data_IF_253649060207
#
_entry.id   IF_253649060207
#
_cell.length_a   1.000
_cell.length_b   1.000
_cell.length_c   1.000
_cell.angle_alpha   90.00
_cell.angle_beta   90.00
_cell.angle_gamma   90.00
#
_symmetry.space_group_name_H-M   'P 1'
#
loop_
_entity.id
_entity.type
_entity.pdbx_description
1 polymer ?
#
# COMPACT_ATOMS: atom_id res chain seq x y z
N UNK A 1 23.81 25.19 -23.66
CA UNK A 1 22.65 25.16 -23.13
C UNK A 1 21.17 24.57 -23.65
N UNK A 2 21.06 23.15 -22.94
CA UNK A 2 20.40 22.88 -22.72
C UNK A 2 19.39 22.96 -21.44
N UNK A 3 18.50 24.01 -22.19
CA UNK A 3 17.26 23.94 -21.18
C UNK A 3 16.82 22.88 -20.80
N UNK A 4 17.04 21.81 -20.16
CA UNK A 4 15.68 20.92 -19.02
C UNK A 4 14.08 21.93 -18.86
N UNK A 5 13.71 21.13 -20.20
CA UNK A 5 11.93 21.22 -19.75
C UNK A 5 11.82 20.41 -18.36
N UNK A 6 12.34 20.83 -17.49
CA UNK A 6 11.61 20.18 -16.11
C UNK A 6 10.08 20.40 -16.43
N UNK A 7 9.50 19.39 -16.71
CA UNK A 7 7.89 18.90 -16.65
C UNK A 7 7.34 19.10 -15.49
N UNK A 8 6.81 20.09 -15.33
CA UNK A 8 6.01 20.42 -14.32
C UNK A 8 4.92 19.26 -14.08
N UNK A 9 5.14 17.84 -13.67
CA UNK A 9 4.45 17.10 -13.43
C UNK A 9 3.93 17.40 -12.24
N UNK A 10 2.22 17.69 -12.31
CA UNK A 10 1.12 17.56 -10.98
C UNK A 10 0.91 16.40 -10.50
N UNK A 11 0.92 16.00 -9.69
CA UNK A 11 0.41 14.90 -9.02
C UNK A 11 -1.32 14.73 -8.33
N UNK A 12 -2.09 14.06 -8.23
CA UNK A 12 -3.06 14.18 -7.36
C UNK A 12 -3.05 13.39 -6.16
N UNK A 13 -2.90 13.11 -5.31
CA UNK A 13 -2.72 12.26 -4.25
C UNK A 13 -4.40 11.88 -3.79
N UNK A 14 -4.56 10.59 -3.58
CA UNK A 14 -6.50 10.13 -2.61
C UNK A 14 -5.43 9.22 -1.77
N UNK A 15 -6.19 9.29 -0.36
CA UNK A 15 -6.34 8.68 0.78
C UNK A 15 -7.65 7.36 0.76
N UNK A 16 -6.94 6.58 0.44
CA UNK A 16 -8.28 5.12 0.13
C UNK A 16 -8.26 4.15 1.36
N UNK A 17 -9.50 4.43 2.41
CA UNK A 17 -9.34 3.53 3.84
C UNK A 17 -9.62 2.43 3.42
N UNK A 18 -8.55 1.65 4.40
CA UNK A 18 -9.15 0.75 5.26
C UNK A 18 -9.89 -0.01 6.40
N UNK A 19 -11.46 -0.33 6.31
CA UNK A 19 -12.18 -0.53 7.17
C UNK A 19 -12.42 -1.26 7.81
N UNK A 20 -12.83 -1.46 8.97
CA UNK A 20 -12.86 -2.89 10.07
C UNK A 20 -14.04 -3.11 10.08
N UNK A 21 -14.19 -3.75 10.70
CA UNK A 21 -16.00 -4.72 10.93
C UNK A 21 -16.83 -4.14 12.16
N UNK A 22 -16.25 -3.29 12.68
CA UNK A 22 -17.34 -2.41 13.08
C UNK A 22 -17.34 -0.91 13.03
N UNK A 23 -17.14 -0.69 11.14
CA UNK A 23 -17.12 0.37 10.40
C UNK A 23 -16.35 1.66 10.70
N UNK A 24 -15.35 1.45 11.50
CA UNK A 24 -14.02 2.34 12.00
C UNK A 24 -12.98 2.32 10.75
N UNK A 25 -12.45 3.34 10.60
CA UNK A 25 -11.10 3.81 9.70
C UNK A 25 -9.78 2.90 10.59
N UNK A 26 -9.51 2.07 9.55
CA UNK A 26 -8.34 1.37 10.29
C UNK A 26 -6.74 2.30 10.18
N UNK A 27 -7.10 2.07 8.97
CA UNK A 27 -5.72 2.80 7.90
C UNK A 27 -6.37 3.16 6.64
N UNK A 28 -5.15 4.18 6.17
CA UNK A 28 -5.34 4.96 4.93
C UNK A 28 -4.19 4.53 3.80
N UNK A 29 -4.06 4.11 2.83
CA UNK A 29 -3.41 4.28 1.34
C UNK A 29 -3.23 5.23 0.59
N UNK A 30 -1.99 5.32 0.93
CA UNK A 30 -1.51 6.78 -0.29
C UNK A 30 -1.59 6.24 -1.66
N UNK A 31 -2.33 7.04 -2.40
CA UNK A 31 -2.50 5.99 -3.86
C UNK A 31 -2.24 7.69 -4.67
N UNK A 32 -2.09 7.42 -5.65
CA UNK A 32 -1.53 8.60 -6.84
C UNK A 32 -2.51 7.91 -8.16
N UNK A 33 -3.37 8.84 -8.02
CA UNK A 33 -4.60 8.75 -9.47
C UNK A 33 -4.53 9.53 -11.08
N UNK A 34 -3.11 11.12 -10.89
CA UNK A 34 -2.75 11.07 -11.97
C UNK A 34 -2.18 12.14 -11.90
N UNK A 35 -0.89 11.96 -13.11
CA UNK A 35 0.17 13.20 -13.58
C UNK A 35 -0.85 14.04 -14.56
N UNK A 36 -1.03 15.03 -14.01
CA UNK A 36 -1.78 16.18 -14.47
C UNK A 36 -0.79 16.29 -15.44
N UNK A 37 -0.26 15.81 -16.95
CA UNK A 37 0.29 16.73 -18.25
C UNK A 37 -0.47 17.94 -18.66
N UNK A 38 0.42 19.07 -18.52
CA UNK A 38 -0.32 20.28 -19.22
C UNK A 38 -0.76 19.49 -20.65
N UNK A 39 -2.12 20.21 -20.67
CA UNK A 39 -3.35 19.37 -21.68
C UNK A 39 -2.43 20.00 -22.93
N UNK A 40 -2.64 18.70 -23.33
CA UNK A 40 -2.35 18.62 -25.02
C UNK A 40 -3.21 17.71 -25.66
N UNK A 41 -4.21 18.35 -26.09
CA UNK A 41 -5.44 17.69 -26.88
C UNK A 41 -5.94 16.40 -26.90
N UNK A 42 -7.41 16.16 -26.37
CA UNK A 42 -8.12 15.16 -26.57
C UNK A 42 -7.88 14.11 -26.94
N UNK A 43 -7.03 13.13 -26.07
CA UNK A 43 -6.75 11.85 -25.76
C UNK A 43 -7.32 11.16 -24.22
N UNK A 44 -8.11 10.26 -23.89
CA UNK A 44 -8.42 10.09 -22.65
C UNK A 44 -7.04 9.83 -22.27
N UNK A 45 -7.02 10.26 -20.64
CA UNK A 45 -5.29 10.81 -19.99
C UNK A 45 -5.35 8.88 -19.61
N UNK A 46 -4.21 8.64 -19.97
CA UNK A 46 -3.46 7.45 -19.55
C UNK A 46 -3.80 7.22 -18.36
N UNK A 47 -4.36 5.83 -17.73
CA UNK A 47 -4.61 5.35 -16.55
C UNK A 47 -3.00 5.24 -15.90
N UNK A 48 -2.70 5.96 -14.77
CA UNK A 48 -1.49 5.81 -14.00
C UNK A 48 -1.11 4.34 -13.81
N UNK A 49 -0.03 3.74 -14.17
CA UNK A 49 0.62 2.81 -13.51
C UNK A 49 2.08 2.69 -12.86
N UNK A 50 2.07 2.93 -11.64
CA UNK A 50 3.71 3.21 -11.42
C UNK A 50 4.82 2.15 -11.92
N UNK A 51 4.28 1.17 -12.31
CA UNK A 51 5.13 -0.15 -13.29
C UNK A 51 5.76 0.68 -14.39
N UNK A 52 4.66 1.73 -14.96
CA UNK A 52 5.39 2.54 -16.15
C UNK A 52 6.38 3.24 -16.06
N UNK A 53 6.45 3.85 -14.52
CA UNK A 53 7.19 5.01 -14.55
C UNK A 53 8.86 4.91 -14.15
N UNK A 54 9.67 5.61 -14.75
CA UNK A 54 11.30 5.80 -14.94
C UNK A 54 11.18 5.51 -13.40
N UNK A 55 12.72 5.11 -13.02
CA UNK A 55 13.40 5.07 -11.88
C UNK A 55 13.20 6.68 -11.23
N UNK A 56 13.65 7.54 -12.10
CA UNK A 56 13.73 8.93 -11.67
C UNK A 56 12.92 9.33 -11.34
N UNK A 57 11.24 9.41 -11.99
CA UNK A 57 9.66 9.23 -11.97
C UNK A 57 9.15 8.83 -10.63
N UNK A 58 10.24 7.88 -10.38
CA UNK A 58 9.48 6.59 -9.33
C UNK A 58 10.06 7.74 -7.84
N UNK A 59 10.95 7.88 -8.10
CA UNK A 59 11.92 8.43 -7.09
C UNK A 59 11.43 9.76 -6.46
N UNK A 60 11.05 10.40 -7.72
CA UNK A 60 10.89 11.72 -7.55
C UNK A 60 9.18 12.13 -6.87
N UNK A 61 8.41 10.77 -7.46
CA UNK A 61 7.05 10.86 -6.76
C UNK A 61 6.96 10.47 -5.34
N UNK A 62 8.05 9.35 -5.06
CA UNK A 62 8.59 8.96 -3.30
C UNK A 62 8.47 10.28 -2.64
N UNK A 63 9.75 11.12 -3.28
CA UNK A 63 10.11 12.22 -2.55
C UNK A 63 8.84 12.95 -2.53
N UNK A 64 7.86 13.36 -3.41
CA UNK A 64 6.57 14.42 -3.07
C UNK A 64 5.95 13.79 -2.08
N UNK A 65 5.74 12.11 -1.72
CA UNK A 65 4.81 11.74 -0.84
C UNK A 65 5.27 12.03 0.42
N UNK A 66 6.44 11.95 0.24
CA UNK A 66 7.06 11.94 1.64
C UNK A 66 6.84 13.68 2.00
N UNK A 67 7.24 14.77 1.08
CA UNK A 67 6.89 15.70 1.56
C UNK A 67 5.52 16.65 2.00
N UNK A 68 4.68 15.39 1.29
CA UNK A 68 3.12 15.75 1.80
C UNK A 68 3.21 15.38 3.24
N UNK A 69 3.45 14.15 3.47
CA UNK A 69 3.44 13.64 4.85
C UNK A 69 4.19 14.53 6.15
N UNK A 70 5.27 14.98 5.57
CA UNK A 70 6.19 15.58 6.72
C UNK A 70 5.59 16.98 7.45
N UNK A 71 4.25 17.42 6.47
CA UNK A 71 3.79 18.25 6.96
C UNK A 71 2.25 18.31 6.86
N UNK A 72 1.09 16.87 7.24
CA UNK A 72 0.19 16.29 7.21
C UNK A 72 -0.03 16.47 7.98
N UNK A 73 -1.22 16.84 8.90
CA UNK A 73 -2.15 16.70 10.05
C UNK A 73 -2.83 15.37 9.80
N UNK A 74 -2.12 14.65 10.69
CA UNK A 74 -2.97 13.42 11.29
C UNK A 74 -3.89 13.11 11.39
N UNK A 75 -4.38 14.36 12.68
CA UNK A 75 -5.56 14.35 13.30
C UNK A 75 -6.61 14.57 12.34
N UNK A 76 -7.01 14.43 11.10
CA UNK A 76 -7.63 14.50 9.84
C UNK A 76 -7.96 13.03 9.53
N UNK A 77 -7.22 12.39 9.71
CA UNK A 77 -7.46 11.29 9.57
C UNK A 77 -7.53 10.35 10.94
N UNK A 78 -7.74 10.63 12.06
CA UNK A 78 -7.97 10.35 13.46
C UNK A 78 -6.65 9.50 13.65
N UNK A 79 -5.83 9.84 13.58
CA UNK A 79 -4.11 9.40 13.76
C UNK A 79 -4.32 8.16 13.45
N UNK A 80 -4.65 7.49 12.11
CA UNK A 80 -4.92 6.43 12.03
C UNK A 80 -3.16 6.21 11.04
N UNK A 81 -2.65 5.54 10.60
CA UNK A 81 -1.66 4.77 9.53
C UNK A 81 -2.31 5.24 8.25
N UNK A 82 -0.99 5.43 7.74
CA UNK A 82 -0.99 5.77 5.89
C UNK A 82 0.33 5.09 5.28
N UNK A 83 0.10 3.95 4.63
CA UNK A 83 0.52 3.30 4.15
C UNK A 83 1.20 4.26 2.73
N UNK A 84 2.61 3.09 2.11
CA UNK A 84 3.11 3.77 1.14
C UNK A 84 3.56 2.65 0.35
N UNK A 85 3.14 2.93 -0.96
CA UNK A 85 4.10 1.53 -1.96
C UNK A 85 5.38 1.32 -2.03
N UNK A 86 6.43 0.51 -2.01
CA UNK A 86 7.66 0.73 -2.19
C UNK A 86 7.55 -0.63 -3.23
N UNK A 87 8.82 -0.39 -3.80
CA UNK A 87 9.52 -1.15 -4.67
C UNK A 87 11.29 -1.76 -3.97
N UNK A 88 11.56 -2.83 -4.37
CA UNK A 88 13.20 -2.75 -4.78
C UNK A 88 13.99 -1.37 -4.68
N UNK A 89 14.00 -0.34 -5.47
CA UNK A 89 14.61 1.01 -5.68
C UNK A 89 13.84 1.47 -4.74
N UNK A 90 13.07 2.01 -3.81
CA UNK A 90 12.76 2.68 -3.22
C UNK A 90 13.30 2.15 -1.94
N UNK A 91 12.89 0.60 -1.76
CA UNK A 91 13.94 0.00 -0.31
C UNK A 91 15.33 0.64 -0.19
N UNK A 92 16.04 0.36 -1.38
CA UNK A 92 17.16 0.83 -1.37
C UNK A 92 17.34 1.97 -1.31
N UNK A 93 16.98 3.04 -1.75
CA UNK A 93 16.52 4.93 -1.66
C UNK A 93 16.77 4.95 -0.25
N UNK A 94 15.56 4.30 0.35
CA UNK A 94 15.13 4.76 2.21
C UNK A 94 16.63 4.20 2.44
N UNK A 95 16.87 2.80 2.53
CA UNK A 95 17.53 2.29 3.30
C UNK A 95 19.26 3.50 3.34
N UNK A 96 19.63 4.19 2.10
CA UNK A 96 20.75 4.92 1.88
C UNK A 96 20.42 6.38 2.26
N UNK A 97 19.20 6.60 2.45
CA UNK A 97 19.35 8.37 2.73
C UNK A 97 19.10 7.74 3.90
N UNK A 98 19.88 8.72 5.24
CA UNK A 98 19.90 9.44 6.33
C UNK A 98 18.08 9.80 6.97
N UNK A 99 17.92 11.02 6.24
CA UNK A 99 16.99 11.49 6.10
C UNK A 99 15.91 11.07 6.43
N UNK A 100 15.39 10.10 5.33
CA UNK A 100 14.32 9.01 5.28
C UNK A 100 14.07 8.41 6.14
N UNK A 101 15.21 7.91 6.67
CA UNK A 101 15.48 6.62 7.71
C UNK A 101 15.06 7.17 9.36
N UNK A 102 15.72 8.42 9.34
CA UNK A 102 15.12 9.36 10.45
C UNK A 102 13.67 9.47 10.53
N UNK A 103 13.18 9.96 9.16
CA UNK A 103 11.63 10.32 9.11
C UNK A 103 10.94 9.54 9.73
N UNK A 104 11.25 8.62 8.57
CA UNK A 104 9.86 6.68 9.50
C UNK A 104 10.26 6.55 10.82
N UNK A 105 11.15 6.97 11.29
CA UNK A 105 11.60 6.44 12.67
C UNK A 105 10.97 7.24 13.33
N UNK A 106 10.71 8.58 13.73
CA UNK A 106 9.87 9.17 13.97
C UNK A 106 8.54 9.53 13.66
N UNK A 107 7.89 8.68 12.49
CA UNK A 107 6.59 9.04 12.21
C UNK A 107 5.86 8.01 12.81
N UNK A 108 4.73 8.01 13.76
CA UNK A 108 4.00 6.92 14.44
C UNK A 108 3.15 6.50 13.91
N UNK A 109 2.72 7.33 12.33
CA UNK A 109 1.36 7.16 11.44
C UNK A 109 1.69 7.00 9.94
N UNK A 110 2.98 6.04 9.36
CA UNK A 110 3.92 5.80 8.48
C UNK A 110 3.65 4.34 8.32
N UNK A 111 3.09 3.63 7.38
CA UNK A 111 3.38 2.14 6.96
C UNK A 111 4.05 2.05 5.79
N UNK A 112 5.08 0.83 5.24
CA UNK A 112 5.57 0.70 4.27
C UNK A 112 5.00 -0.48 3.37
N UNK A 113 4.33 -0.89 2.32
CA UNK A 113 3.73 -1.62 1.65
C UNK A 113 4.53 -2.32 0.59
N UNK A 114 4.80 -3.49 0.72
CA UNK A 114 5.57 -4.31 -0.22
C UNK A 114 5.45 -5.24 -0.61
N UNK A 115 5.15 -5.12 -2.08
CA UNK A 115 4.50 -6.37 -3.08
C UNK A 115 5.42 -7.62 -3.38
N UNK A 116 4.75 -8.50 -3.56
CA UNK A 116 5.01 -10.30 -3.64
C UNK A 116 6.24 -10.40 -4.67
N UNK A 117 6.77 -8.96 -5.43
CA UNK A 117 7.58 -9.17 -6.41
C UNK A 117 9.06 -8.70 -5.59
N UNK A 118 8.92 -8.60 -4.35
CA UNK A 118 10.51 -8.31 -3.93
C UNK A 118 11.38 -9.08 -3.75
N UNK A 119 12.69 -8.54 -4.45
CA UNK A 119 13.53 -9.27 -4.43
C UNK A 119 14.24 -10.36 -3.64
N UNK A 120 14.30 -10.10 -2.35
CA UNK A 120 14.58 -10.65 -0.92
C UNK A 120 13.35 -12.33 -0.74
N UNK A 121 12.08 -12.32 -1.19
CA UNK A 121 11.42 -13.19 -1.41
C UNK A 121 11.48 -14.48 -1.97
N UNK A 122 12.18 -13.64 -2.88
CA UNK A 122 12.82 -15.18 -3.56
C UNK A 122 13.13 -16.41 -2.56
N UNK A 123 12.90 -17.68 -2.68
CA UNK A 123 13.32 -18.56 -1.38
C UNK A 123 14.55 -18.87 -1.64
N UNK A 124 15.36 -18.82 -0.20
CA UNK A 124 16.79 -19.13 0.05
C UNK A 124 17.32 -17.61 0.16
N UNK A 125 16.77 -16.46 -0.02
CA UNK A 125 17.48 -15.19 -0.13
C UNK A 125 16.93 -14.78 1.56
N UNK A 126 18.16 -14.22 2.44
CA UNK A 126 17.57 -13.01 3.61
C UNK A 126 17.00 -12.03 3.12
N UNK A 127 16.76 -12.06 4.28
CA UNK A 127 15.22 -11.12 4.93
C UNK A 127 16.22 -9.43 5.31
N UNK A 128 17.19 -9.16 4.68
CA UNK A 128 17.71 -8.29 5.34
C UNK A 128 17.53 -6.86 4.92
N UNK A 129 17.13 -6.52 3.80
CA UNK A 129 16.37 -5.15 3.74
C UNK A 129 14.81 -5.13 4.46
N UNK A 130 14.03 -5.96 4.28
CA UNK A 130 13.12 -5.98 4.63
C UNK A 130 13.18 -5.67 6.35
N UNK A 131 14.04 -6.14 7.15
CA UNK A 131 14.15 -6.90 8.71
C UNK A 131 14.81 -5.16 8.79
N UNK A 132 15.59 -4.50 8.41
CA UNK A 132 15.79 -3.04 8.39
C UNK A 132 14.93 -1.89 8.36
N UNK A 133 13.99 -2.04 7.28
CA UNK A 133 12.79 -1.36 6.97
C UNK A 133 11.65 -1.59 8.43
N UNK A 134 11.94 -2.62 8.90
CA UNK A 134 10.78 -3.31 9.54
C UNK A 134 11.07 -2.57 11.25
N UNK A 135 12.73 -2.19 11.53
CA UNK A 135 13.09 -1.85 12.25
C UNK A 135 12.72 -0.02 12.51
N UNK A 136 12.35 0.52 11.18
CA UNK A 136 12.51 2.20 10.90
C UNK A 136 10.50 2.27 11.07
N UNK A 137 9.85 1.40 10.44
CA UNK A 137 8.43 2.03 10.83
C UNK A 137 7.93 0.42 10.56
N UNK A 138 6.06 0.29 10.72
CA UNK A 138 5.37 -1.18 10.07
C UNK A 138 5.61 -1.44 8.89
N UNK A 139 5.66 -2.66 8.45
CA UNK A 139 6.15 -3.19 6.97
C UNK A 139 4.73 -4.29 7.07
N UNK A 140 3.94 -4.07 5.76
CA UNK A 140 2.98 -4.43 5.25
C UNK A 140 3.64 -5.40 3.98
N UNK A 141 2.76 -6.44 3.59
CA UNK A 141 2.88 -7.37 2.71
C UNK A 141 1.54 -7.40 1.73
N UNK A 142 1.70 -6.82 0.61
CA UNK A 142 0.91 -6.37 -0.31
C UNK A 142 0.60 -7.51 -1.63
N UNK A 143 -0.56 -7.50 -2.16
CA UNK A 143 -0.99 -8.48 -3.19
C UNK A 143 -0.61 -10.01 -2.83
N UNK A 144 -1.14 -9.93 -1.77
CA UNK A 144 -1.05 -11.59 -1.12
C UNK A 144 -1.97 -12.58 -1.75
N UNK A 145 -1.36 -13.42 -2.40
CA UNK A 145 -2.19 -14.15 -3.57
C UNK A 145 -1.77 -14.45 -5.11
N UNK A 146 -1.05 -13.46 -5.15
CA UNK A 146 -1.17 -13.23 -6.97
C UNK A 146 -0.25 -14.15 -7.46
N UNK A 147 0.73 -15.10 -6.34
CA UNK A 147 1.47 -16.32 -6.63
C UNK A 147 2.20 -16.54 -6.46
N UNK A 148 3.69 -15.75 -6.25
CA UNK A 148 4.61 -15.48 -5.13
C UNK A 148 5.03 -15.80 -3.64
N UNK A 149 3.99 -15.27 -3.51
CA UNK A 149 3.99 -15.03 -1.53
C UNK A 149 3.07 -16.35 -1.04
N UNK A 150 3.42 -17.12 -0.39
CA UNK A 150 3.15 -18.23 0.27
C UNK A 150 3.34 -18.21 1.54
N UNK A 151 2.26 -18.92 2.69
CA UNK A 151 2.33 -19.32 4.23
C UNK A 151 3.67 -19.12 4.52
N UNK A 152 4.73 -19.58 4.02
CA UNK A 152 6.38 -20.19 4.15
C UNK A 152 6.96 -18.62 4.40
N UNK A 153 6.46 -17.59 3.39
CA UNK A 153 6.87 -16.17 3.77
C UNK A 153 6.53 -15.67 4.99
N UNK A 154 5.73 -16.09 5.49
CA UNK A 154 4.58 -15.44 6.66
C UNK A 154 5.32 -15.94 8.17
N UNK A 155 5.87 -17.49 7.76
CA UNK A 155 5.96 -18.26 8.53
C UNK A 155 7.79 -17.62 8.99
N UNK A 156 8.07 -16.87 7.91
CA UNK A 156 9.55 -16.42 8.01
C UNK A 156 9.68 -14.94 8.41
N UNK A 157 8.84 -14.40 8.53
CA UNK A 157 8.55 -12.92 8.78
C UNK A 157 7.13 -12.58 8.99
N UNK A 158 7.10 -11.74 10.05
CA UNK A 158 5.90 -11.08 10.78
C UNK A 158 5.52 -9.86 9.89
N UNK A 159 4.43 -10.01 9.35
CA UNK A 159 4.16 -8.48 8.85
C UNK A 159 3.13 -7.61 9.90
N UNK A 160 3.52 -6.06 9.99
CA UNK A 160 2.01 -5.94 10.53
C UNK A 160 1.04 -5.86 10.27
N UNK A 161 0.52 -6.38 8.81
CA UNK A 161 -0.36 -6.07 7.93
C UNK A 161 -0.05 -6.90 6.61
N UNK A 162 -0.98 -7.66 6.21
CA UNK A 162 -1.35 -8.42 5.19
C UNK A 162 -2.43 -8.04 4.43
N UNK A 163 -2.10 -7.39 2.89
CA UNK A 163 -3.14 -7.33 1.95
C UNK A 163 -3.51 -8.49 1.02
N UNK A 164 -4.93 -9.09 1.15
CA UNK A 164 -5.00 -9.94 0.41
C UNK A 164 -5.49 -9.54 -1.00
N UNK A 165 -4.84 -9.89 -2.34
CA UNK A 165 -5.20 -9.34 -3.79
C UNK A 165 -6.65 -9.51 -3.90
N UNK A 166 -7.11 -8.51 -4.81
CA UNK A 166 -8.68 -8.46 -4.69
C UNK A 166 -8.98 -9.61 -6.08
N UNK A 167 -7.92 -9.67 -7.06
CA UNK A 167 -8.08 -10.70 -8.03
C UNK A 167 -8.22 -12.27 -7.24
N UNK A 168 -7.65 -12.48 -6.31
CA UNK A 168 -7.61 -13.74 -5.93
C UNK A 168 -8.31 -13.84 -4.58
N UNK A 169 -9.23 -12.61 -4.17
CA UNK A 169 -10.21 -12.41 -3.12
C UNK A 169 -11.44 -12.87 -4.23
N UNK A 170 -11.70 -12.48 -5.47
CA UNK A 170 -13.08 -12.76 -6.09
C UNK A 170 -12.48 -14.10 -6.70
N UNK A 171 -11.97 -14.44 -7.00
CA UNK A 171 -11.31 -15.58 -7.17
C UNK A 171 -12.41 -16.87 -6.35
N UNK A 172 -12.18 -16.35 -5.14
CA UNK A 172 -12.39 -17.03 -3.86
C UNK A 172 -13.40 -17.09 -3.21
N UNK A 173 -14.26 -16.41 -3.76
CA UNK A 173 -15.34 -15.15 -2.81
C UNK A 173 -16.25 -16.22 -2.36
N UNK A 174 -17.13 -17.37 -3.53
CA UNK A 174 -17.64 -18.55 -3.33
C UNK A 174 -17.16 -19.54 -2.58
N UNK A 175 -15.80 -19.89 -2.69
CA UNK A 175 -15.18 -20.90 -1.89
C UNK A 175 -15.93 -20.93 -0.32
N UNK A 176 -16.05 -21.82 0.39
CA UNK A 176 -16.27 -22.76 1.85
C UNK A 176 -14.88 -22.25 2.86
N UNK A 177 -13.98 -22.41 2.31
CA UNK A 177 -12.83 -22.63 2.73
C UNK A 177 -12.17 -21.00 3.31
N UNK A 178 -12.64 -19.99 2.40
CA UNK A 178 -11.88 -18.48 2.49
C UNK A 178 -11.84 -17.99 3.52
N UNK A 179 -13.12 -18.13 4.26
CA UNK A 179 -13.05 -17.87 5.96
C UNK A 179 -11.90 -18.14 6.38
N UNK A 180 -11.54 -19.57 6.72
CA UNK A 180 -10.45 -20.30 7.19
C UNK A 180 -9.58 -20.33 6.81
N UNK A 181 -8.72 -19.45 5.24
CA UNK A 181 -7.89 -18.80 4.87
C UNK A 181 -7.65 -17.66 5.43
N UNK A 182 -8.55 -16.65 5.46
CA UNK A 182 -8.25 -15.35 6.51
C UNK A 182 -7.88 -15.92 7.67
N UNK A 183 -8.56 -16.02 8.52
CA UNK A 183 -8.26 -16.16 9.99
C UNK A 183 -6.72 -17.16 10.13
N UNK A 184 -6.02 -17.84 9.07
CA UNK A 184 -4.73 -18.61 9.08
C UNK A 184 -3.71 -17.55 8.69
N UNK A 185 -4.18 -16.77 7.90
CA UNK A 185 -3.27 -15.30 7.67
C UNK A 185 -2.99 -14.63 8.70
N UNK A 186 -4.41 -14.25 9.06
CA UNK A 186 -4.22 -13.15 10.96
C UNK A 186 -3.88 -13.91 11.88
N UNK A 187 -3.21 -14.97 12.16
CA UNK A 187 -2.63 -16.09 13.13
C UNK A 187 -1.43 -15.86 12.58
N UNK A 188 -0.25 -15.61 11.64
CA UNK A 188 0.55 -15.36 11.11
C UNK A 188 1.11 -14.26 11.09
N UNK A 189 -0.05 -12.85 10.94
CA UNK A 189 0.38 -11.55 11.03
C UNK A 189 -0.36 -10.58 12.11
N UNK A 190 -0.18 -9.33 12.11
CA UNK A 190 -1.07 -8.16 12.72
C UNK A 190 -2.32 -8.10 12.82
N UNK A 191 -2.10 -7.86 10.83
CA UNK A 191 -3.46 -7.34 10.61
C UNK A 191 -3.86 -8.19 9.26
N UNK A 192 -5.11 -8.40 9.05
CA UNK A 192 -5.20 -8.69 7.13
C UNK A 192 -5.89 -7.67 6.81
N UNK A 193 -6.08 -7.24 5.96
CA UNK A 193 -6.91 -6.47 4.87
C UNK A 193 -7.48 -7.02 3.70
N UNK A 194 -8.26 -7.59 3.48
CA UNK A 194 -8.77 -7.63 2.38
C UNK A 194 -9.49 -6.36 1.04
N UNK A 195 -8.58 -6.36 -0.04
CA UNK A 195 -8.79 -5.24 -0.90
C UNK A 195 -9.92 -6.13 -1.77
N UNK A 196 -10.65 -4.92 -3.03
CA UNK A 196 -11.58 -5.57 -3.67
C UNK A 196 -13.02 -5.51 -3.19
N UNK A 197 -13.29 -5.13 -2.02
CA UNK A 197 -14.61 -5.04 -1.50
C UNK A 197 -15.42 -4.05 -2.33
N UNK A 198 -16.55 -4.63 -3.03
CA UNK A 198 -17.49 -3.62 -3.71
C UNK A 198 -18.84 -3.76 -3.57
N UNK A 199 -19.35 -5.21 -2.83
CA UNK A 199 -20.62 -5.14 -2.66
C UNK A 199 -20.77 -5.62 -1.05
N UNK A 200 -21.96 -5.43 -0.49
CA UNK A 200 -22.57 -5.85 0.89
C UNK A 200 -22.03 -7.47 1.02
N UNK A 201 -22.57 -8.33 0.10
CA UNK A 201 -22.42 -9.04 -0.04
C UNK A 201 -20.74 -9.60 0.28
N UNK A 202 -19.66 -9.49 -0.29
CA UNK A 202 -18.29 -9.46 0.11
C UNK A 202 -17.73 -8.88 1.37
N UNK A 203 -18.49 -7.68 1.96
CA UNK A 203 -18.21 -6.65 3.19
C UNK A 203 -18.82 -8.43 4.27
N UNK A 204 -19.94 -8.71 4.27
CA UNK A 204 -20.80 -9.21 4.76
C UNK A 204 -19.33 -11.35 4.93
N UNK A 205 -19.45 -11.31 4.32
CA UNK A 205 -18.18 -12.32 3.69
C UNK A 205 -16.88 -12.31 4.83
N UNK A 206 -16.34 -11.32 4.44
CA UNK A 206 -14.97 -10.77 5.45
C UNK A 206 -15.30 -10.51 6.88
N UNK A 207 -16.53 -10.35 6.95
CA UNK A 207 -17.02 -10.14 8.83
C UNK A 207 -16.97 -11.33 9.26
N UNK A 208 -17.92 -12.21 8.48
CA UNK A 208 -18.03 -13.70 9.01
C UNK A 208 -16.95 -14.39 9.19
N UNK A 209 -15.64 -13.79 8.50
CA UNK A 209 -13.73 -14.57 8.60
C UNK A 209 -13.75 -14.16 10.05
N UNK A 210 -14.26 -12.93 10.42
CA UNK A 210 -13.13 -12.73 12.22
C UNK A 210 -13.23 -11.17 12.19
N UNK A 211 -11.96 -10.83 12.23
CA UNK A 211 -10.98 -9.43 12.70
C UNK A 211 -10.65 -9.44 10.90
N UNK A 212 -11.07 -9.21 10.27
CA UNK A 212 -10.90 -8.77 9.15
C UNK A 212 -11.42 -7.38 8.58
N UNK A 213 -10.53 -6.91 7.94
CA UNK A 213 -10.27 -5.42 7.49
C UNK A 213 -10.75 -5.38 5.98
N UNK A 214 -11.25 -4.26 5.52
CA UNK A 214 -12.03 -4.28 4.33
C UNK A 214 -11.49 -2.72 3.06
N UNK A 215 -11.17 -3.10 2.21
CA UNK A 215 -10.59 -1.98 1.43
C UNK A 215 -11.16 -2.31 -0.09
N UNK A 216 -11.47 -1.23 -0.37
CA UNK A 216 -12.33 -1.23 -2.11
C UNK A 216 -13.29 -0.05 -2.15
N UNK A 217 -13.99 -0.28 -3.05
CA UNK A 217 -15.13 0.75 -3.85
C UNK A 217 -16.02 1.03 -3.28
N UNK A 218 -16.41 -0.51 -2.02
CA UNK A 218 -17.69 -0.31 -1.13
C UNK A 218 -17.77 0.68 -0.25
N UNK A 219 -16.65 1.47 -0.35
CA UNK A 219 -16.51 2.85 0.94
C UNK A 219 -15.84 3.95 0.03
N UNK A 220 -15.88 4.21 -1.55
CA UNK A 220 -15.76 5.13 -2.38
C UNK A 220 -15.95 6.65 -1.44
N UNK A 221 -17.08 6.48 -1.46
CA UNK A 221 -17.43 8.18 -0.39
C UNK A 221 -16.84 8.49 0.51
N UNK A 222 -15.88 7.85 1.00
CA UNK A 222 -14.82 7.96 1.84
C UNK A 222 -13.65 8.25 2.16
N UNK A 223 -13.38 8.62 0.73
CA UNK A 223 -12.27 8.39 -0.23
C UNK A 223 -11.84 10.15 0.28
N UNK A 224 -10.01 10.29 0.75
CA UNK A 224 -10.07 12.20 0.91
C UNK A 224 -9.10 11.99 -0.26
N UNK A 225 -9.56 13.50 -0.94
CA UNK A 225 -8.37 13.69 -2.02
C UNK A 225 -7.50 15.06 -0.97
N UNK A 226 -6.28 14.54 -1.58
CA UNK A 226 -5.42 15.78 -1.18
C UNK A 226 -4.83 16.41 -2.14
N UNK A 227 -5.20 17.61 -1.84
CA UNK A 227 -4.38 19.11 -3.33
C UNK A 227 -3.30 19.51 -2.81
N UNK A 228 -2.15 19.00 -3.55
CA UNK A 228 -0.73 19.51 -3.53
C UNK A 228 -0.38 20.46 -4.63
#
# INVERSE_FOLDING_TARGET
MVEENAKNTSYRFVLEPAISDDGSCHSWELLTKDIIAPAQNNTSAPTFSFSTLTERDKLALFTRQIELLSVFDFSQVDNKPISLNIDDLLSHFILTDRYLCDFLRASKYIALEINENFHEFIAGRELTALSTLAALCPVWLDDFGRGRTTFRLLERFRFDCVKVDKDYFWDKENDPALPGLLQAIHTLTGHVIVEGIETEKQKRLITAAGDIIGQGRYWKDEYIFLCC
#
